data_IF_920544274316
#
_entry.id   IF_920544274316
#
_cell.length_a   1.000
_cell.length_b   1.000
_cell.length_c   1.000
_cell.angle_alpha   90.00
_cell.angle_beta   90.00
_cell.angle_gamma   90.00
#
_symmetry.space_group_name_H-M   'P 1'
#
loop_
_entity.id
_entity.type
_entity.pdbx_description
1 polymer ?
#
# COMPACT_ATOMS: atom_id res chain seq x y z
N UNK A 1 47.16 28.41 2.64
CA UNK A 1 46.18 28.86 3.38
C UNK A 1 44.91 28.03 2.99
N UNK A 2 44.20 27.18 3.47
CA UNK A 2 43.14 26.48 2.93
C UNK A 2 41.75 27.71 3.17
N UNK A 3 41.10 27.58 2.82
CA UNK A 3 39.58 28.44 2.49
C UNK A 3 38.67 27.72 3.37
N UNK A 4 38.24 28.68 4.58
CA UNK A 4 37.43 27.73 4.87
C UNK A 4 36.01 27.52 4.07
N UNK A 5 35.71 25.72 3.78
CA UNK A 5 34.47 25.38 3.10
C UNK A 5 33.32 25.84 4.09
N UNK A 6 32.60 26.88 3.05
CA UNK A 6 31.12 27.39 3.75
C UNK A 6 30.36 25.96 4.28
N UNK A 7 30.35 25.62 5.45
CA UNK A 7 29.62 24.83 5.46
C UNK A 7 27.80 25.29 5.79
N UNK A 8 26.99 24.77 4.95
CA UNK A 8 25.65 25.16 4.94
C UNK A 8 25.24 24.83 6.15
N UNK A 9 24.17 25.56 7.08
CA UNK A 9 23.13 24.99 8.67
C UNK A 9 22.80 24.23 7.88
N UNK A 10 22.68 23.43 8.64
CA UNK A 10 21.99 22.21 9.09
C UNK A 10 19.89 22.11 8.46
N UNK A 11 19.97 23.03 8.97
CA UNK A 11 18.70 23.69 8.48
C UNK A 11 17.82 24.08 7.65
N UNK A 12 19.00 24.92 6.54
CA UNK A 12 18.75 25.13 5.52
C UNK A 12 19.05 24.04 4.18
N UNK A 13 20.01 23.01 5.16
CA UNK A 13 20.65 21.71 4.13
C UNK A 13 19.07 21.17 4.22
N UNK A 14 18.10 20.68 5.44
CA UNK A 14 16.67 20.10 5.30
C UNK A 14 16.29 20.71 4.64
N UNK A 15 15.54 22.30 4.36
CA UNK A 15 14.71 22.73 3.48
C UNK A 15 15.11 22.13 2.00
N UNK A 16 16.68 22.24 1.95
CA UNK A 16 16.64 22.08 0.24
C UNK A 16 16.77 20.82 -0.06
N UNK A 17 16.93 19.69 0.78
CA UNK A 17 16.23 18.20 0.73
C UNK A 17 14.77 18.15 0.94
N UNK A 18 14.39 18.65 1.25
CA UNK A 18 13.13 18.21 1.50
C UNK A 18 11.55 19.13 0.06
N UNK A 19 12.64 19.03 -0.92
CA UNK A 19 12.46 19.86 -2.13
C UNK A 19 12.96 18.87 -3.14
N UNK A 20 13.70 18.11 -2.95
CA UNK A 20 14.41 16.79 -3.63
C UNK A 20 13.32 15.07 -3.65
N UNK A 21 12.93 15.04 -4.51
CA UNK A 21 12.47 13.52 -4.63
C UNK A 21 13.11 12.42 -4.26
N UNK A 22 12.08 11.77 -3.12
CA UNK A 22 12.59 10.47 -2.03
C UNK A 22 13.42 9.90 -2.95
N UNK A 23 13.93 9.42 -4.53
CA UNK A 23 14.55 8.67 -4.89
C UNK A 23 15.70 9.21 -4.95
N UNK A 24 16.37 10.39 -4.87
CA UNK A 24 17.38 10.95 -4.77
C UNK A 24 18.10 11.31 -3.60
N UNK A 25 16.86 11.32 -2.56
CA UNK A 25 17.28 11.15 -0.84
C UNK A 25 17.69 9.96 -1.10
N UNK A 26 17.23 8.71 -1.41
CA UNK A 26 17.66 7.33 -0.93
C UNK A 26 19.01 7.32 -1.69
N UNK A 27 19.92 7.60 -2.79
CA UNK A 27 20.89 7.74 -3.37
C UNK A 27 22.00 8.57 -2.65
N UNK A 28 21.23 9.84 -1.83
CA UNK A 28 21.92 10.64 -1.05
C UNK A 28 22.47 9.87 0.58
N UNK A 29 22.00 8.62 0.46
CA UNK A 29 22.07 7.93 1.90
C UNK A 29 23.34 7.26 1.65
N UNK A 30 23.23 6.90 0.68
CA UNK A 30 24.81 6.06 0.44
C UNK A 30 26.23 7.18 0.02
N UNK A 31 26.36 8.51 0.58
CA UNK A 31 26.99 9.30 0.46
C UNK A 31 28.09 9.68 1.63
N UNK A 32 27.29 9.27 2.89
CA UNK A 32 28.52 9.59 3.67
C UNK A 32 27.65 8.72 5.15
N UNK A 33 27.63 8.27 6.26
CA UNK A 33 27.26 8.07 7.39
C UNK A 33 26.05 9.55 7.81
N UNK A 34 26.97 10.58 7.90
CA UNK A 34 25.67 11.84 8.12
C UNK A 34 24.78 12.27 6.98
N UNK A 35 24.96 12.33 5.77
CA UNK A 35 24.06 11.69 4.83
C UNK A 35 23.17 11.16 5.06
N UNK A 36 23.64 9.98 5.39
CA UNK A 36 22.52 8.75 5.84
C UNK A 36 21.52 8.79 7.16
N UNK A 37 22.03 9.39 8.05
CA UNK A 37 21.17 9.91 9.41
C UNK A 37 20.08 10.90 8.76
N UNK A 38 20.86 12.43 8.15
CA UNK A 38 20.30 13.02 7.70
C UNK A 38 19.09 12.89 6.65
N UNK A 39 19.41 12.30 5.49
CA UNK A 39 18.44 11.71 4.47
C UNK A 39 17.05 10.76 5.11
N UNK A 40 17.96 10.07 6.31
CA UNK A 40 16.72 9.31 6.87
C UNK A 40 16.00 9.85 8.19
N UNK A 41 16.06 11.46 7.82
CA UNK A 41 14.92 12.18 9.03
C UNK A 41 13.31 12.35 8.67
N UNK A 42 12.46 11.67 9.28
CA UNK A 42 11.07 11.56 9.39
C UNK A 42 10.29 12.62 8.54
N UNK A 43 10.81 13.60 9.27
CA UNK A 43 9.93 15.15 8.61
C UNK A 43 10.70 15.53 7.62
N UNK A 44 11.69 15.40 7.32
CA UNK A 44 11.87 15.58 5.84
C UNK A 44 11.31 14.60 4.91
N UNK A 45 11.60 13.16 5.38
CA UNK A 45 10.70 12.48 4.02
C UNK A 45 9.04 12.25 3.91
N UNK A 46 8.38 13.06 4.81
CA UNK A 46 7.13 13.30 5.12
C UNK A 46 7.04 14.50 3.91
N UNK A 47 7.76 15.63 3.52
CA UNK A 47 7.67 16.98 3.18
C UNK A 47 8.76 16.08 1.40
N UNK A 48 9.57 15.59 1.81
CA UNK A 48 9.92 14.98 0.28
C UNK A 48 8.51 15.07 -0.98
N UNK A 49 9.01 15.76 -2.05
CA UNK A 49 8.00 15.12 -3.16
C UNK A 49 7.76 13.98 -3.32
N UNK A 50 6.41 13.19 -3.37
CA UNK A 50 6.45 11.59 -3.78
C UNK A 50 6.07 11.91 -5.40
N UNK A 51 7.39 11.66 -6.20
CA UNK A 51 7.01 11.55 -8.02
C UNK A 51 6.28 10.17 -8.09
N UNK A 52 5.11 9.94 -8.54
CA UNK A 52 4.58 8.90 -9.60
C UNK A 52 5.60 8.66 -10.71
N UNK A 53 5.77 7.64 -10.13
CA UNK A 53 6.69 6.85 -11.77
C UNK A 53 5.99 6.18 -12.60
N UNK A 54 4.92 5.51 -12.45
CA UNK A 54 3.74 4.59 -13.13
C UNK A 54 3.01 4.09 -12.05
N UNK A 55 2.25 3.12 -12.75
CA UNK A 55 1.43 1.94 -12.27
C UNK A 55 1.90 0.26 -12.58
N UNK A 56 2.10 -0.18 -11.80
CA UNK A 56 1.96 -1.87 -11.74
C UNK A 56 0.56 -2.05 -12.02
N UNK A 57 0.43 -2.72 -13.18
CA UNK A 57 -1.08 -3.37 -13.58
C UNK A 57 -0.75 -4.62 -13.79
N UNK A 58 -1.73 -5.76 -13.27
CA UNK A 58 -1.97 -6.99 -13.62
C UNK A 58 -2.72 -7.21 -15.40
N UNK A 59 -2.57 -8.08 -16.09
CA UNK A 59 -2.91 -8.70 -17.04
C UNK A 59 -4.21 -9.49 -16.91
N UNK A 60 -5.22 -9.65 -17.34
CA UNK A 60 -6.68 -10.57 -16.34
C UNK A 60 -6.44 -12.26 -16.78
N UNK A 61 -5.63 -12.16 -17.55
CA UNK A 61 -5.52 -13.83 -18.53
C UNK A 61 -3.99 -14.12 -17.83
N UNK A 62 -3.10 -13.64 -16.90
CA UNK A 62 -2.31 -14.58 -16.05
C UNK A 62 -1.87 -13.59 -15.22
N UNK A 63 -2.17 -13.83 -13.71
CA UNK A 63 -1.73 -12.98 -12.61
C UNK A 63 0.02 -13.08 -12.46
N UNK A 64 0.52 -13.99 -13.54
CA UNK A 64 1.96 -13.92 -13.76
C UNK A 64 3.22 -12.98 -14.41
N UNK A 65 2.25 -11.85 -15.06
CA UNK A 65 2.75 -10.67 -15.57
C UNK A 65 2.27 -9.34 -15.30
N UNK A 66 2.87 -8.43 -14.59
CA UNK A 66 3.27 -7.44 -14.27
C UNK A 66 3.59 -6.58 -15.34
N UNK A 67 3.14 -5.61 -15.91
CA UNK A 67 3.02 -3.93 -16.82
C UNK A 67 3.25 -3.04 -15.84
N UNK A 68 4.49 -2.70 -16.48
CA UNK A 68 4.35 -1.01 -15.65
C UNK A 68 3.95 -0.18 -16.74
N UNK A 69 2.99 0.66 -16.38
CA UNK A 69 2.92 2.00 -17.18
C UNK A 69 3.62 2.80 -16.64
N UNK A 70 4.60 3.16 -17.44
CA UNK A 70 5.38 4.51 -17.07
C UNK A 70 4.60 6.12 -17.73
N UNK A 71 4.41 6.60 -16.22
CA UNK A 71 4.56 8.34 -17.02
C UNK A 71 5.28 8.70 -17.26
N UNK A 72 5.04 9.11 -18.86
CA UNK A 72 5.94 10.28 -19.44
C UNK A 72 6.41 11.18 -18.60
N UNK A 73 7.90 11.20 -17.92
CA UNK A 73 8.40 12.30 -16.92
C UNK A 73 8.92 13.47 -18.70
N UNK A 74 7.91 14.35 -18.70
CA UNK A 74 8.28 16.15 -20.04
C UNK A 74 9.25 15.53 -20.98
N UNK A 75 10.09 14.89 -20.87
CA UNK A 75 11.30 14.77 -21.52
C UNK A 75 11.44 13.31 -22.41
N UNK A 76 11.31 12.80 -23.85
CA UNK A 76 11.44 11.73 -24.33
C UNK A 76 12.96 11.25 -24.45
N UNK A 77 13.08 10.22 -24.05
CA UNK A 77 14.51 9.92 -23.46
C UNK A 77 15.00 9.29 -22.72
N UNK A 78 13.89 9.17 -21.27
CA UNK A 78 14.91 9.13 -20.15
C UNK A 78 13.90 7.46 -20.02
N UNK A 79 15.49 6.40 -19.68
CA UNK A 79 14.80 5.09 -19.55
C UNK A 79 13.80 4.92 -18.15
N UNK A 80 13.35 3.98 -18.00
CA UNK A 80 11.81 3.95 -17.30
C UNK A 80 12.87 4.16 -15.45
N UNK A 81 12.64 4.83 -14.46
CA UNK A 81 12.97 4.30 -13.44
C UNK A 81 12.91 3.67 -12.53
N UNK A 82 12.23 2.40 -13.05
CA UNK A 82 11.82 0.97 -12.24
C UNK A 82 12.14 0.35 -13.49
N UNK A 83 12.90 -1.42 -13.46
CA UNK A 83 12.68 -2.04 -14.25
C UNK A 83 11.26 -3.16 -14.20
N UNK A 84 10.46 -2.78 -15.00
CA UNK A 84 9.13 -3.23 -14.84
C UNK A 84 9.40 -4.91 -14.37
N UNK A 85 10.27 -5.87 -15.71
CA UNK A 85 10.51 -7.35 -15.35
C UNK A 85 10.77 -7.64 -13.89
N UNK A 86 10.61 -7.39 -13.24
CA UNK A 86 11.70 -7.36 -11.69
C UNK A 86 12.17 -8.74 -11.50
N UNK A 87 13.31 -8.53 -11.78
CA UNK A 87 14.49 -9.77 -12.11
C UNK A 87 14.48 -11.00 -11.08
N UNK A 88 14.44 -10.00 -10.12
CA UNK A 88 14.55 -11.22 -8.51
C UNK A 88 13.13 -11.94 -8.56
N UNK A 89 12.04 -11.40 -8.88
CA UNK A 89 10.75 -12.54 -9.38
C UNK A 89 10.80 -13.21 -10.21
N UNK A 90 11.58 -14.68 -10.16
CA UNK A 90 11.25 -15.64 -10.91
C UNK A 90 9.64 -16.12 -10.83
N UNK A 91 8.78 -16.39 -11.95
CA UNK A 91 7.94 -16.72 -11.93
C UNK A 91 6.48 -16.35 -10.57
N UNK A 92 7.25 -15.15 -10.03
CA UNK A 92 6.35 -14.83 -9.23
C UNK A 92 4.92 -13.63 -9.76
N UNK A 93 3.64 -13.24 -9.31
CA UNK A 93 2.33 -12.74 -9.02
C UNK A 93 2.44 -11.79 -8.37
N UNK A 94 2.27 -11.00 -8.44
CA UNK A 94 2.08 -9.82 -7.71
C UNK A 94 0.15 -10.12 -7.37
N UNK A 95 0.34 -9.43 -5.90
CA UNK A 95 -0.83 -9.55 -4.80
C UNK A 95 -1.46 -8.66 -3.89
N UNK A 96 -0.29 -7.24 -3.59
CA UNK A 96 -0.87 -6.15 -3.18
C UNK A 96 -0.24 -5.33 -3.33
N UNK A 97 0.02 -3.97 -3.16
CA UNK A 97 0.80 -2.54 -3.31
C UNK A 97 0.26 -2.10 -1.86
N UNK A 98 1.91 -1.26 -1.10
CA UNK A 98 1.54 -0.30 -0.44
C UNK A 98 2.52 0.69 -0.45
N UNK A 99 2.06 1.53 -0.12
CA UNK A 99 3.53 3.27 -0.48
C UNK A 99 4.47 2.87 -1.36
N UNK A 100 4.30 2.03 -2.45
CA UNK A 100 6.04 1.66 -3.48
C UNK A 100 6.18 0.64 -2.93
N UNK A 101 5.93 -0.12 -2.19
CA UNK A 101 6.47 -1.67 -2.37
C UNK A 101 5.21 -2.63 -2.82
N UNK A 102 5.60 -3.61 -2.84
CA UNK A 102 5.10 -4.44 -3.88
C UNK A 102 5.04 -5.64 -2.66
N UNK A 103 3.80 -6.43 -2.93
CA UNK A 103 3.47 -7.95 -1.85
C UNK A 103 3.41 -8.92 -2.95
N UNK A 104 4.89 -9.95 -3.71
CA UNK A 104 4.11 -10.59 -4.52
C UNK A 104 3.90 -12.26 -4.33
N UNK A 105 3.94 -13.06 -4.93
CA UNK A 105 4.10 -14.41 -4.96
C UNK A 105 4.36 -15.17 -5.44
N UNK A 106 5.84 -15.78 -5.19
CA UNK A 106 6.83 -16.52 -5.86
C UNK A 106 6.43 -18.24 -5.81
N UNK A 107 6.73 -18.60 -7.43
CA UNK A 107 6.26 -20.04 -6.69
C UNK A 107 8.21 -21.00 -7.20
N UNK A 108 7.85 -21.56 -5.65
CA UNK A 108 9.57 -22.56 -5.94
C UNK A 108 9.25 -23.93 -6.68
N UNK A 109 10.27 -24.27 -7.20
CA UNK A 109 10.29 -25.47 -7.39
C UNK A 109 10.83 -26.38 -6.63
N UNK A 110 11.70 -26.32 -5.67
CA UNK A 110 12.56 -27.32 -4.93
C UNK A 110 12.84 -26.25 -3.81
N UNK A 111 12.16 -27.28 -2.49
CA UNK A 111 10.37 -28.21 -2.52
C UNK A 111 8.98 -27.32 -3.35
N UNK A 112 8.87 -27.93 -3.93
CA UNK A 112 7.68 -27.19 -4.40
C UNK A 112 6.85 -26.33 -3.40
N UNK A 113 6.32 -25.07 -3.75
CA UNK A 113 5.88 -24.25 -3.09
C UNK A 113 5.72 -22.65 -2.87
N UNK A 114 5.32 -22.12 -2.77
CA UNK A 114 4.83 -20.53 -2.85
C UNK A 114 5.68 -19.34 -1.54
N UNK A 115 6.70 -19.04 -1.94
CA UNK A 115 6.95 -17.98 -1.38
C UNK A 115 6.26 -16.24 -1.46
N UNK A 116 5.85 -16.06 -0.26
CA UNK A 116 5.61 -14.45 -0.56
C UNK A 116 6.94 -13.26 -0.08
N UNK A 117 6.73 -12.68 -1.43
CA UNK A 117 8.25 -11.94 -1.23
C UNK A 117 7.74 -10.19 -1.02
N UNK A 118 8.16 -9.46 -0.37
CA UNK A 118 8.24 -7.73 -0.08
C UNK A 118 8.90 -7.57 -0.86
N UNK A 119 8.70 -6.27 -1.80
CA UNK A 119 10.32 -5.69 -2.61
C UNK A 119 9.70 -3.98 -2.97
N UNK A 120 10.50 -3.42 -3.21
CA UNK A 120 10.77 -2.12 -3.22
C UNK A 120 11.53 -1.95 -4.55
N UNK A 121 10.54 -2.05 -5.81
CA UNK A 121 10.82 -1.72 -6.92
C UNK A 121 11.87 -0.98 -7.42
N UNK A 122 11.70 0.17 -6.70
CA UNK A 122 12.86 1.59 -6.72
C UNK A 122 13.93 1.47 -6.30
N UNK A 123 14.52 0.75 -5.14
CA UNK A 123 15.80 0.29 -4.72
C UNK A 123 16.09 -1.33 -5.39
N UNK A 124 15.21 -1.90 -6.05
CA UNK A 124 15.66 -3.42 -6.10
C UNK A 124 15.61 -4.19 -4.69
N UNK A 125 15.27 -3.74 -3.93
CA UNK A 125 15.46 -4.71 -2.52
C UNK A 125 14.59 -5.38 -1.92
N UNK A 126 14.46 -6.72 -2.01
CA UNK A 126 13.50 -7.54 -1.79
C UNK A 126 13.32 -8.35 -0.41
N UNK A 127 12.43 -9.14 0.43
CA UNK A 127 12.93 -10.07 1.44
C UNK A 127 11.26 -10.64 1.48
N UNK A 128 12.53 -12.40 1.64
CA UNK A 128 10.84 -13.51 1.71
C UNK A 128 10.41 -13.04 3.09
N UNK A 129 8.84 -13.31 3.21
CA UNK A 129 8.21 -13.33 4.29
C UNK A 129 8.42 -14.44 5.32
N UNK A 130 8.90 -14.54 6.08
CA UNK A 130 9.06 -15.78 7.06
C UNK A 130 7.67 -16.82 7.13
N UNK A 131 7.98 -18.06 6.60
CA UNK A 131 6.48 -18.89 6.70
C UNK A 131 5.92 -18.73 8.20
N UNK A 132 4.91 -19.06 7.68
CA UNK A 132 3.47 -19.40 8.91
C UNK A 132 2.60 -20.05 8.63
N UNK A 133 1.51 -21.22 9.26
CA UNK A 133 0.68 -21.94 8.79
C UNK A 133 -0.08 -21.27 7.91
N UNK A 134 -0.82 -19.99 7.56
CA UNK A 134 -1.56 -19.32 7.20
C UNK A 134 -1.50 -18.61 6.22
N UNK A 135 0.12 -18.60 5.93
CA UNK A 135 0.34 -18.16 4.30
C UNK A 135 0.26 -19.20 3.63
N UNK A 136 -1.55 -19.16 3.19
CA UNK A 136 -2.23 -20.03 2.66
C UNK A 136 -2.46 -19.25 1.38
N UNK A 137 -2.33 -19.57 0.02
CA UNK A 137 -3.15 -19.07 -1.04
C UNK A 137 -4.96 -18.69 -0.79
N UNK A 138 -5.70 -19.24 0.39
CA UNK A 138 -7.20 -19.13 0.72
C UNK A 138 -7.22 -17.48 1.44
N UNK A 139 -5.71 -17.25 1.80
CA UNK A 139 -6.20 -16.03 2.94
C UNK A 139 -5.60 -15.15 2.39
N UNK A 140 -6.18 -13.98 2.81
CA UNK A 140 -6.09 -12.66 1.97
C UNK A 140 -4.43 -12.02 2.83
N UNK A 141 -3.64 -11.55 1.56
CA UNK A 141 -2.05 -11.20 2.13
C UNK A 141 -2.12 -9.75 1.76
N UNK A 142 -1.78 -8.57 2.83
CA UNK A 142 -1.99 -7.64 2.93
C UNK A 142 -0.94 -7.02 3.16
N UNK A 143 -0.09 -5.73 2.54
CA UNK A 143 1.46 -5.49 2.86
C UNK A 143 0.42 -3.44 3.50
N UNK A 144 1.26 -3.28 4.67
CA UNK A 144 1.14 -2.06 5.36
C UNK A 144 2.58 -1.30 5.32
N UNK A 145 2.48 -0.35 5.21
CA UNK A 145 3.98 0.67 4.51
C UNK A 145 3.70 1.87 4.47
N UNK A 146 4.27 3.36 5.61
CA UNK A 146 4.68 4.01 5.52
C UNK A 146 5.21 4.47 4.89
N UNK A 147 5.61 5.40 3.73
CA UNK A 147 6.85 6.35 3.09
C UNK A 147 7.42 6.79 3.80
N UNK A 148 6.93 7.44 5.04
CA UNK A 148 7.21 8.28 5.75
C UNK A 148 7.97 7.79 7.08
N UNK A 149 8.07 6.31 7.04
CA UNK A 149 8.85 5.61 8.15
C UNK A 149 9.65 4.08 7.12
N UNK A 150 10.40 4.46 6.50
CA UNK A 150 10.83 3.41 5.55
C UNK A 150 11.15 2.31 5.95
N UNK A 151 11.94 2.50 7.59
CA UNK A 151 12.64 1.48 8.28
C UNK A 151 11.78 -0.10 8.09
N UNK A 152 10.31 0.10 8.05
CA UNK A 152 9.31 -1.02 8.22
C UNK A 152 8.15 -1.57 7.79
N UNK A 153 7.73 -2.43 7.33
CA UNK A 153 6.84 -2.41 6.72
C UNK A 153 6.49 -3.77 7.72
N UNK A 154 4.33 -3.95 7.27
CA UNK A 154 3.94 -4.90 8.15
C UNK A 154 3.13 -5.35 6.63
N UNK A 155 3.37 -7.26 7.23
CA UNK A 155 2.49 -7.68 6.12
C UNK A 155 1.22 -8.19 7.57
N UNK A 156 0.22 -7.87 6.70
CA UNK A 156 -1.58 -8.88 7.24
C UNK A 156 -1.73 -9.96 6.62
N UNK A 157 -1.81 -11.35 7.35
CA UNK A 157 -2.47 -12.08 7.19
C UNK A 157 -3.80 -12.28 7.35
N UNK A 158 -5.14 -11.64 6.98
CA UNK A 158 -6.64 -12.43 6.98
C UNK A 158 -6.98 -13.46 6.76
N UNK A 159 -7.32 -13.95 8.32
CA UNK A 159 -7.18 -15.58 8.23
C UNK A 159 -8.75 -15.69 7.64
N UNK A 160 -9.43 -16.33 6.84
CA UNK A 160 -10.89 -16.78 6.35
C UNK A 160 -11.38 -18.47 6.92
N UNK A 161 -12.41 -18.45 7.16
CA UNK A 161 -13.06 -19.91 7.21
C UNK A 161 -12.90 -20.56 5.80
N UNK A 162 -12.64 -21.37 5.88
CA UNK A 162 -12.37 -22.52 4.74
C UNK A 162 -13.71 -23.38 4.45
N UNK A 163 -15.11 -23.36 5.19
CA UNK A 163 -16.01 -23.63 5.28
C UNK A 163 -17.15 -22.74 4.62
N UNK A 164 -17.13 -21.39 5.79
CA UNK A 164 -17.80 -19.96 5.74
C UNK A 164 -17.35 -19.17 4.43
N UNK A 165 -17.83 -19.52 3.23
CA UNK A 165 -16.77 -18.53 2.21
C UNK A 165 -16.47 -16.84 2.42
N UNK A 166 -15.79 -16.43 2.59
CA UNK A 166 -14.83 -15.21 3.11
C UNK A 166 -15.08 -14.25 4.73
N UNK A 167 -15.74 -15.25 5.69
CA UNK A 167 -15.82 -15.32 6.92
C UNK A 167 -14.45 -15.04 7.42
N UNK A 168 -13.85 -13.93 8.19
CA UNK A 168 -13.10 -13.33 8.84
C UNK A 168 -12.89 -14.44 10.40
N UNK A 169 -12.18 -15.44 10.27
CA UNK A 169 -11.85 -16.08 11.62
C UNK A 169 -10.63 -15.30 12.53
N UNK A 170 -9.29 -14.79 11.75
CA UNK A 170 -8.33 -14.35 12.50
C UNK A 170 -7.55 -13.86 11.69
N UNK A 171 -6.37 -12.53 12.29
CA UNK A 171 -5.10 -11.82 11.56
C UNK A 171 -4.25 -12.44 12.43
N UNK A 172 -3.30 -12.53 10.98
CA UNK A 172 -1.50 -12.53 11.36
C UNK A 172 -0.96 -11.38 11.02
N UNK A 173 -0.19 -10.63 11.99
CA UNK A 173 0.68 -9.46 11.77
C UNK A 173 2.04 -9.51 12.16
N UNK A 174 2.52 -9.58 10.84
CA UNK A 174 3.88 -9.55 10.88
C UNK A 174 4.93 -8.35 10.38
N UNK A 175 5.51 -7.96 12.06
CA UNK A 175 6.42 -6.63 11.69
C UNK A 175 7.88 -6.97 11.24
N UNK A 176 8.24 -6.53 9.82
CA UNK A 176 9.39 -6.34 9.75
C UNK A 176 10.67 -5.53 10.34
N UNK A 177 10.35 -5.02 11.29
CA UNK A 177 10.59 -4.30 12.43
C UNK A 177 11.62 -5.96 13.64
N UNK A 178 10.56 -6.40 14.00
CA UNK A 178 11.12 -7.45 14.89
C UNK A 178 11.39 -9.13 14.49
N UNK A 179 10.68 -9.25 12.88
CA UNK A 179 10.83 -10.27 12.16
C UNK A 179 9.91 -11.12 12.59
N UNK A 180 9.21 -11.66 13.59
CA UNK A 180 8.06 -11.89 14.51
C UNK A 180 6.61 -11.67 14.01
N UNK A 181 5.71 -13.08 13.58
CA UNK A 181 4.39 -12.94 13.43
C UNK A 181 3.61 -13.02 14.80
N UNK A 182 2.64 -12.76 14.88
CA UNK A 182 1.44 -12.62 16.03
C UNK A 182 0.22 -13.06 15.71
N UNK A 183 0.04 -14.03 15.79
CA UNK A 183 -2.15 -14.18 15.46
C UNK A 183 -2.59 -13.88 16.64
N UNK A 184 -4.08 -13.25 15.64
CA UNK A 184 -4.97 -12.45 16.49
C UNK A 184 -6.00 -13.35 16.38
N UNK A 185 -6.96 -13.52 17.03
CA UNK A 185 -8.66 -13.48 16.86
C UNK A 185 -9.31 -12.32 16.15
N UNK A 186 -9.88 -12.04 15.88
CA UNK A 186 -11.17 -11.13 15.43
C UNK A 186 -11.30 -10.53 16.31
N UNK A 187 -11.07 -8.81 16.55
CA UNK A 187 -12.17 -8.11 17.44
C UNK A 187 -13.42 -7.72 17.20
N UNK A 188 -12.77 -7.89 15.11
CA UNK A 188 -14.76 -7.71 14.56
C UNK A 188 -15.76 -8.76 15.13
N UNK A 189 -17.17 -8.06 14.95
CA UNK A 189 -18.25 -8.65 15.06
C UNK A 189 -18.38 -10.04 14.06
N UNK A 190 -19.28 -11.13 14.99
CA UNK A 190 -19.23 -12.74 14.06
C UNK A 190 -19.87 -12.33 12.46
N UNK A 191 -19.45 -13.20 11.61
CA UNK A 191 -19.85 -13.09 10.41
C UNK A 191 -19.32 -12.17 9.66
N UNK A 192 -18.23 -11.46 10.20
CA UNK A 192 -17.44 -10.06 9.17
C UNK A 192 -17.01 -10.67 7.80
N UNK A 193 -17.39 -11.11 6.32
CA UNK A 193 -16.98 -11.40 5.65
C UNK A 193 -16.24 -10.35 4.35
N UNK A 194 -15.29 -10.42 3.70
CA UNK A 194 -14.76 -10.13 2.63
C UNK A 194 -14.79 -10.80 1.75
N UNK A 195 -14.83 -9.92 0.43
CA UNK A 195 -14.27 -10.36 -0.81
C UNK A 195 -12.91 -10.34 -1.26
N UNK A 196 -12.24 -11.39 -1.95
CA UNK A 196 -10.53 -11.42 -2.12
C UNK A 196 -10.38 -10.32 -2.79
N UNK A 197 -11.38 -10.11 -4.11
CA UNK A 197 -10.98 -8.81 -4.77
C UNK A 197 -11.25 -7.10 -4.20
N UNK A 198 -12.20 -7.56 -3.33
CA UNK A 198 -12.60 -6.07 -2.08
C UNK A 198 -11.59 -5.95 -1.74
N UNK A 199 -10.51 -7.01 -0.58
CA UNK A 199 -9.52 -6.78 0.12
C UNK A 199 -8.27 -6.43 -0.31
N UNK A 200 -8.46 -6.31 -2.11
CA UNK A 200 -7.08 -5.85 -2.46
C UNK A 200 -7.13 -4.10 -2.42
N UNK A 201 -8.56 -3.44 -2.36
CA UNK A 201 -8.26 -2.31 -2.50
C UNK A 201 -8.34 -1.80 -0.86
N UNK A 202 -7.90 -2.47 -0.19
CA UNK A 202 -7.65 -1.64 1.19
C UNK A 202 -6.46 -0.37 1.16
N UNK A 203 -6.97 -0.12 2.63
CA UNK A 203 -5.69 1.11 2.83
C UNK A 203 -4.85 0.95 4.16
N UNK A 204 -3.99 1.37 4.39
CA UNK A 204 -2.94 1.69 5.05
C UNK A 204 -2.82 2.80 5.42
N UNK A 205 -2.99 3.07 6.74
CA UNK A 205 -3.09 4.52 7.03
C UNK A 205 -2.87 4.65 8.46
N UNK A 206 -1.73 5.72 8.47
CA UNK A 206 -1.86 5.99 10.24
C UNK A 206 -1.74 4.50 11.16
N UNK A 207 -0.50 4.12 10.32
CA UNK A 207 -0.48 2.48 11.38
C UNK A 207 -2.00 1.36 11.30
N UNK A 208 -2.95 2.01 11.08
CA UNK A 208 -3.70 0.99 10.81
C UNK A 208 -4.25 0.51 9.55
N UNK A 209 -4.48 -0.86 8.81
CA UNK A 209 -5.17 -1.08 8.15
C UNK A 209 -6.80 -0.86 7.90
N UNK A 210 -7.38 -0.64 6.67
CA UNK A 210 -8.08 -0.52 6.55
C UNK A 210 -9.21 -1.39 5.34
N UNK A 211 -9.91 -2.30 5.92
CA UNK A 211 -10.82 -3.36 4.65
C UNK A 211 -12.31 -2.92 4.50
N UNK A 212 -12.35 -2.94 3.02
CA UNK A 212 -14.24 -3.57 2.49
C UNK A 212 -14.90 -4.73 3.08
N UNK A 213 -15.52 -4.38 3.62
CA UNK A 213 -16.60 -6.05 4.14
C UNK A 213 -17.37 -6.09 2.91
N UNK A 214 -18.24 -7.30 2.91
CA UNK A 214 -19.15 -7.71 2.01
C UNK A 214 -20.03 -6.96 2.11
N UNK A 215 -21.08 -5.86 3.25
CA UNK A 215 -22.04 -5.34 3.53
C UNK A 215 -21.62 -4.04 2.99
N UNK A 216 -20.33 -3.72 2.30
CA UNK A 216 -20.03 -2.38 2.24
C UNK A 216 -19.75 -1.59 3.66
N UNK A 217 -19.54 -2.16 4.56
CA UNK A 217 -18.64 -1.69 6.19
C UNK A 217 -17.02 -1.50 5.47
N UNK A 218 -16.28 -0.87 6.40
CA UNK A 218 -14.77 -0.51 6.61
C UNK A 218 -14.53 -1.18 7.98
N UNK A 219 -13.83 -2.35 8.10
CA UNK A 219 -13.13 -2.86 9.47
C UNK A 219 -11.99 -2.30 9.36
N UNK A 220 -11.04 -2.17 10.71
CA UNK A 220 -9.80 -1.60 10.86
C UNK A 220 -9.24 -2.31 11.77
N UNK A 221 -8.06 -2.66 11.73
CA UNK A 221 -7.23 -2.95 12.45
C UNK A 221 -5.68 -2.26 12.86
N UNK A 222 -5.14 -2.18 13.49
CA UNK A 222 -3.86 -1.18 14.10
C UNK A 222 -3.17 -2.51 13.72
N UNK A 223 -1.61 -1.74 13.69
CA UNK A 223 -0.11 -3.19 13.56
C UNK A 223 0.18 -3.67 15.71
N UNK A 224 -0.99 -3.59 16.05
CA UNK A 224 -0.66 -4.52 17.26
C UNK A 224 -1.63 -5.19 17.37
N UNK A 225 -2.72 -5.58 16.48
CA UNK A 225 -4.19 -6.18 16.79
C UNK A 225 -4.80 -6.09 17.84
N UNK A 226 -4.50 -4.62 18.31
CA UNK A 226 -5.55 -4.44 19.69
C UNK A 226 -6.41 -3.76 19.26
N UNK A 227 -6.58 -2.88 18.45
CA UNK A 227 -8.15 -1.73 18.34
C UNK A 227 -8.50 -1.91 16.62
N UNK A 228 -9.66 -2.28 16.94
CA UNK A 228 -10.36 -3.07 16.20
C UNK A 228 -11.58 -2.43 16.04
N UNK A 229 -12.16 -1.89 14.58
CA UNK A 229 -13.38 -0.52 14.57
C UNK A 229 -13.91 -1.36 13.11
N UNK A 230 -15.57 -1.10 12.99
CA UNK A 230 -15.83 -1.44 11.86
C UNK A 230 -17.54 0.00 11.93
N UNK A 231 -16.89 1.01 10.54
CA UNK A 231 -17.19 2.18 10.13
C UNK A 231 -18.33 1.65 9.50
N UNK A 232 -19.31 2.02 9.65
CA UNK A 232 -20.52 1.58 8.76
C UNK A 232 -20.79 2.40 7.69
N UNK A 233 -21.45 2.11 6.32
CA UNK A 233 -21.94 3.74 5.42
C UNK A 233 -23.14 3.10 5.24
N UNK A 234 -23.43 4.40 4.24
CA UNK A 234 -24.96 4.56 4.06
C UNK A 234 -25.22 3.81 2.94
N UNK A 235 -24.45 3.70 1.66
CA UNK A 235 -24.83 2.82 0.49
C UNK A 235 -24.18 1.94 0.24
N UNK A 236 -24.72 1.18 -0.83
CA UNK A 236 -24.03 0.09 -0.92
C UNK A 236 -23.66 0.03 -2.66
N UNK A 237 -22.17 -0.43 -2.93
CA UNK A 237 -21.27 0.18 -4.59
C UNK A 237 -20.18 0.00 -4.63
N UNK A 238 -19.67 -0.40 -5.70
CA UNK A 238 -17.94 -0.39 -6.20
C UNK A 238 -17.12 0.24 -5.72
N UNK A 239 -16.40 0.09 -4.75
CA UNK A 239 -15.66 0.91 -4.02
C UNK A 239 -14.38 0.67 -3.79
N UNK A 240 -13.73 1.65 -3.79
CA UNK A 240 -12.32 2.18 -4.01
C UNK A 240 -11.98 2.84 -2.44
N UNK A 241 -11.37 2.45 -1.59
CA UNK A 241 -10.77 3.43 -0.69
C UNK A 241 -9.19 3.92 -0.63
N UNK A 242 -9.30 4.97 -0.45
CA UNK A 242 -7.96 5.72 -0.24
C UNK A 242 -7.51 7.17 0.46
N UNK A 243 -6.35 7.72 0.43
CA UNK A 243 -6.21 8.43 1.60
C UNK A 243 -5.71 9.68 0.89
N UNK A 244 -6.27 11.02 1.51
CA UNK A 244 -6.24 12.35 1.01
C UNK A 244 -6.44 13.11 2.03
N UNK A 245 -5.15 14.14 2.65
CA UNK A 245 -4.78 15.07 3.31
C UNK A 245 -5.30 14.30 4.87
N UNK A 246 -4.84 13.26 4.42
CA UNK A 246 -4.73 12.34 6.50
C UNK A 246 -6.08 11.79 6.40
N UNK A 247 -7.16 12.06 5.60
CA UNK A 247 -9.17 11.64 6.04
C UNK A 247 -8.50 10.48 5.08
N UNK A 248 -9.90 9.61 5.23
CA UNK A 248 -10.35 8.36 4.63
C UNK A 248 -11.16 9.41 3.49
N UNK A 249 -10.69 8.64 2.11
CA UNK A 249 -12.26 8.86 1.07
C UNK A 249 -12.60 7.38 1.16
N UNK A 250 -13.36 7.47 0.24
CA UNK A 250 -14.43 6.16 -0.60
C UNK A 250 -14.81 6.87 -1.48
N UNK A 251 -14.23 6.25 -2.87
CA UNK A 251 -15.17 6.48 -4.48
C UNK A 251 -16.10 5.70 -4.75
N UNK A 252 -16.94 5.55 -4.90
CA UNK A 252 -18.07 5.22 -5.21
C UNK A 252 -18.65 5.42 -6.87
N UNK A 253 -18.99 4.45 -7.29
CA UNK A 253 -19.25 4.75 -8.87
C UNK A 253 -20.55 3.67 -9.23
N UNK A 254 -21.69 4.56 -9.86
CA UNK A 254 -23.50 4.32 -9.67
C UNK A 254 -22.93 4.58 -11.18
N UNK A 255 -24.12 3.27 -11.15
CA UNK A 255 -24.30 3.10 -12.86
C UNK A 255 -25.53 3.85 -12.92
N UNK A 256 -25.88 4.55 -13.28
CA UNK A 256 -27.24 5.34 -13.26
C UNK A 256 -27.95 5.10 -14.54
N UNK A 257 -28.73 3.98 -14.81
CA UNK A 257 -29.09 3.99 -16.17
C UNK A 257 -28.53 4.49 -16.93
N UNK A 258 -29.43 4.47 -18.69
CA UNK A 258 -28.52 4.51 -19.93
C UNK A 258 -27.76 5.89 -20.39
N UNK A 259 -27.68 6.41 -18.84
CA UNK A 259 -27.48 7.77 -19.14
C UNK A 259 -26.39 7.95 -18.38
N UNK A 260 -25.21 6.98 -18.21
CA UNK A 260 -24.03 6.45 -18.10
C UNK A 260 -23.54 6.43 -16.40
N UNK A 261 -22.14 6.73 -16.20
CA UNK A 261 -21.45 6.35 -14.69
C UNK A 261 -21.56 7.95 -14.01
N UNK A 262 -21.75 7.96 -12.75
CA UNK A 262 -21.74 9.01 -11.72
C UNK A 262 -20.62 8.40 -10.96
N UNK A 263 -19.73 9.37 -10.53
CA UNK A 263 -18.40 8.72 -9.55
C UNK A 263 -18.98 9.94 -8.72
N UNK A 264 -18.86 9.59 -7.35
CA UNK A 264 -18.69 10.08 -5.81
C UNK A 264 -17.68 10.02 -5.43
N UNK A 265 -17.12 11.45 -4.67
CA UNK A 265 -16.04 10.92 -3.80
C UNK A 265 -16.27 11.09 -1.93
N UNK A 266 -16.77 10.45 -1.12
CA UNK A 266 -16.84 10.60 0.14
C UNK A 266 -15.81 10.97 0.95
N UNK A 267 -15.99 11.55 2.02
CA UNK A 267 -15.04 11.88 3.57
C UNK A 267 -15.34 11.74 4.36
N UNK A 268 -14.77 10.99 5.39
CA UNK A 268 -14.87 10.37 6.58
C UNK A 268 -14.41 12.19 7.33
N UNK A 269 -15.39 12.00 7.81
CA UNK A 269 -15.14 13.52 8.98
C UNK A 269 -14.62 13.13 10.47
N UNK A 270 -15.06 12.37 10.80
CA UNK A 270 -14.85 11.70 12.04
C UNK A 270 -14.95 9.98 12.46
N UNK A 271 -14.11 9.94 13.79
CA UNK A 271 -14.49 8.42 14.37
C UNK A 271 -15.70 8.00 13.85
N UNK A 272 -16.68 9.17 14.44
CA UNK A 272 -18.10 8.78 14.29
C UNK A 272 -18.85 7.65 13.56
N UNK A 273 -18.14 7.85 12.14
CA UNK A 273 -18.68 6.94 11.02
C UNK A 273 -19.29 7.91 9.82
N UNK A 274 -19.27 9.27 10.54
CA UNK A 274 -20.18 10.23 9.70
C UNK A 274 -19.23 10.56 8.20
N UNK A 275 -20.03 10.29 7.19
CA UNK A 275 -19.24 10.64 5.91
C UNK A 275 -20.21 11.60 5.17
N UNK A 276 -19.13 12.91 4.25
CA UNK A 276 -19.95 13.72 3.78
C UNK A 276 -19.30 13.69 2.06
N UNK A 277 -20.34 13.87 1.32
CA UNK A 277 -20.02 13.54 -0.18
C UNK A 277 -18.96 14.95 -0.37
N UNK A 278 -18.00 14.79 -1.17
CA UNK A 278 -17.31 15.83 -1.47
C UNK A 278 -17.12 16.44 -3.02
N UNK A 279 -17.61 15.33 -4.13
CA UNK A 279 -17.81 15.86 -5.07
C UNK A 279 -18.23 14.31 -5.97
N UNK A 280 -18.88 15.18 -7.24
CA UNK A 280 -19.38 14.45 -7.88
C UNK A 280 -19.39 14.43 -8.92
N UNK A 281 -18.82 13.97 -10.02
CA UNK A 281 -18.08 13.49 -11.12
C UNK A 281 -19.11 12.65 -12.15
N UNK A 282 -19.81 13.17 -13.57
CA UNK A 282 -20.35 12.30 -14.11
C UNK A 282 -19.31 12.06 -15.42
N UNK A 283 -19.41 10.67 -15.33
CA UNK A 283 -18.01 10.08 -16.41
C UNK A 283 -18.56 9.95 -18.29
N UNK A 284 -19.32 10.41 -18.30
CA UNK A 284 -20.11 10.13 -19.80
C UNK A 284 -19.75 11.70 -20.15
N UNK A 285 -19.49 12.66 -19.56
CA UNK A 285 -18.85 13.71 -20.09
C UNK A 285 -17.65 13.83 -20.23
N UNK A 286 -16.82 13.25 -20.05
CA UNK A 286 -15.43 12.83 -20.04
C UNK A 286 -14.87 12.09 -21.08
N UNK A 287 -15.88 11.25 -21.92
CA UNK A 287 -15.89 10.27 -22.51
C UNK A 287 -16.23 11.12 -24.09
#
# INVERSE_FOLDING_TARGET
>A
MSQPVATLPEELLMEILARVPYRSLCRFRCVSPSWRTLCSNRGLLRRSPQTLAGFFCGTSQNICHLLFLNFPAGRSGQQPLVDPSLPYLHGGGYTHCCGGLLLCKCFTSSPPGVDYVVCNPATEDWTVLPHTEELRPENIILLGFDPADPSCFVAFVIVLDDDNAGEITGVEIYLSETRIWTSKQTGWAQETRVHHYQALNSLFMNGTLHLITKDSSIVTVDTGGKTWRKISRAYPGWECIGQSRRCLHVVDIDHYNDDGFLLSVWVLEDASGNWTLKHTVNLSELI
#
